data_IF_098149143094
#
_entry.id   IF_098149143094
#
_cell.length_a   1.000
_cell.length_b   1.000
_cell.length_c   1.000
_cell.angle_alpha   90.00
_cell.angle_beta   90.00
_cell.angle_gamma   90.00
#
_symmetry.space_group_name_H-M   'P 1'
#
loop_
_entity.id
_entity.type
_entity.pdbx_description
1 polymer ?
#
# COMPACT_ATOMS: atom_id res chain seq x y z
N UNK A 1 2.17 -31.78 27.99
CA UNK A 1 0.81 -31.45 28.63
C UNK A 1 -0.27 -32.55 28.65
N UNK A 2 -0.76 -32.56 29.36
CA UNK A 2 -2.06 -33.30 29.36
C UNK A 2 -3.80 -32.64 27.92
N UNK A 3 -3.85 -33.02 27.23
CA UNK A 3 -4.56 -32.67 26.25
C UNK A 3 -6.26 -33.37 26.43
N UNK A 4 -7.31 -33.00 25.97
CA UNK A 4 -8.66 -33.67 25.89
C UNK A 4 -9.03 -34.29 24.75
N UNK A 5 -9.09 -35.70 25.13
CA UNK A 5 -9.13 -37.16 24.65
C UNK A 5 -10.64 -37.38 23.96
N UNK A 6 -11.25 -36.19 23.59
CA UNK A 6 -13.04 -36.47 23.24
C UNK A 6 -13.01 -35.27 22.44
N UNK A 7 -14.06 -35.59 21.59
CA UNK A 7 -14.44 -34.74 20.47
C UNK A 7 -15.82 -34.74 20.41
N UNK A 8 -15.91 -33.13 21.39
CA UNK A 8 -17.73 -32.53 21.52
C UNK A 8 -17.91 -31.41 20.43
N UNK A 9 -19.12 -31.89 19.74
CA UNK A 9 -19.36 -30.81 18.77
C UNK A 9 -20.01 -29.69 19.13
N UNK A 10 -20.78 -29.48 20.11
CA UNK A 10 -21.44 -28.21 20.76
C UNK A 10 -20.70 -27.52 21.63
N UNK A 11 -19.50 -26.63 21.49
CA UNK A 11 -18.65 -25.59 22.00
C UNK A 11 -19.67 -24.19 21.89
N UNK A 12 -20.67 -24.27 21.12
CA UNK A 12 -21.41 -22.65 21.61
C UNK A 12 -21.78 -22.51 22.86
N UNK A 13 -21.83 -23.26 24.32
CA UNK A 13 -21.82 -22.95 25.11
C UNK A 13 -20.31 -22.14 25.89
N UNK A 14 -19.44 -21.94 25.17
CA UNK A 14 -18.01 -21.56 25.90
C UNK A 14 -17.82 -20.11 25.47
N UNK A 15 -17.57 -19.14 26.28
CA UNK A 15 -17.76 -17.85 26.17
C UNK A 15 -16.13 -17.76 25.23
N UNK A 16 -14.98 -19.00 25.59
CA UNK A 16 -13.74 -18.78 25.08
C UNK A 16 -14.21 -19.16 23.46
N UNK A 17 -14.86 -20.02 23.12
CA UNK A 17 -15.05 -20.01 21.96
C UNK A 17 -15.66 -19.02 21.30
N UNK A 18 -16.91 -18.64 21.55
CA UNK A 18 -17.16 -16.93 20.88
C UNK A 18 -16.18 -16.30 20.67
N UNK A 19 -15.38 -15.60 21.57
CA UNK A 19 -14.43 -14.57 21.35
C UNK A 19 -13.15 -15.05 20.09
N UNK A 20 -12.77 -16.68 20.34
CA UNK A 20 -11.88 -16.97 19.51
C UNK A 20 -12.37 -17.06 17.80
N UNK A 21 -13.95 -17.45 18.11
CA UNK A 21 -14.74 -17.12 16.66
C UNK A 21 -14.84 -15.86 15.80
N UNK A 22 -14.77 -14.88 17.10
CA UNK A 22 -15.10 -13.72 16.77
C UNK A 22 -13.36 -13.04 15.90
N UNK A 23 -11.89 -13.61 16.88
CA UNK A 23 -10.90 -13.05 16.45
C UNK A 23 -10.77 -13.79 14.89
N UNK A 24 -11.35 -15.05 14.84
CA UNK A 24 -11.42 -16.29 13.34
C UNK A 24 -12.21 -15.19 12.43
N UNK A 25 -13.62 -14.68 12.99
CA UNK A 25 -13.63 -14.19 11.86
C UNK A 25 -13.58 -12.69 11.41
N UNK A 26 -12.21 -12.27 11.66
CA UNK A 26 -10.94 -11.26 11.03
C UNK A 26 -10.13 -12.02 10.31
N UNK A 27 -10.11 -13.10 10.14
CA UNK A 27 -9.17 -14.33 9.37
C UNK A 27 -9.77 -14.13 8.19
N UNK A 28 -8.82 -14.10 7.00
CA UNK A 28 -9.39 -13.95 5.53
C UNK A 28 -10.83 -13.04 5.52
N UNK A 29 -10.98 -11.87 5.90
CA UNK A 29 -11.46 -10.74 6.14
C UNK A 29 -10.63 -9.52 5.33
N UNK A 30 -10.96 -9.15 4.63
CA UNK A 30 -10.29 -7.54 4.10
C UNK A 30 -10.37 -6.54 4.94
N UNK A 31 -11.02 -6.76 6.28
CA UNK A 31 -11.27 -5.69 7.55
C UNK A 31 -9.54 -5.77 8.10
N UNK A 32 -9.26 -4.40 8.43
CA UNK A 32 -8.31 -4.20 9.31
C UNK A 32 -7.82 -4.07 10.50
N UNK A 33 -8.59 -5.03 11.25
CA UNK A 33 -8.82 -5.68 12.55
C UNK A 33 -7.81 -6.14 12.61
N UNK A 34 -6.83 -6.00 13.46
CA UNK A 34 -5.49 -6.46 14.22
C UNK A 34 -5.72 -8.00 14.61
N UNK A 35 -5.96 -8.89 13.99
CA UNK A 35 -5.93 -10.76 14.89
C UNK A 35 -4.98 -10.59 16.26
N UNK A 36 -5.33 -10.88 17.70
CA UNK A 36 -5.17 -11.05 18.35
C UNK A 36 -4.19 -12.11 18.71
N UNK A 37 -3.26 -12.73 17.56
CA UNK A 37 -2.89 -14.14 17.84
C UNK A 37 -2.42 -14.85 19.06
N UNK A 38 -1.97 -13.61 19.97
CA UNK A 38 -1.48 -14.14 21.36
C UNK A 38 -2.82 -14.73 21.80
N UNK A 39 -3.80 -14.26 21.93
CA UNK A 39 -5.40 -14.69 22.21
C UNK A 39 -5.62 -15.76 21.77
N UNK A 40 -5.45 -15.19 20.20
CA UNK A 40 -6.20 -17.04 19.10
C UNK A 40 -5.61 -18.01 19.97
N UNK A 41 -4.01 -17.93 19.75
CA UNK A 41 -3.16 -19.58 20.92
C UNK A 41 -3.48 -19.31 21.61
N UNK A 42 -3.77 -19.15 22.66
CA UNK A 42 -4.39 -18.94 24.67
C UNK A 42 -5.27 -19.89 24.31
N UNK A 43 -6.53 -19.05 23.43
CA UNK A 43 -8.25 -19.54 23.50
C UNK A 43 -8.22 -20.88 23.18
N UNK A 44 -7.10 -21.17 21.79
CA UNK A 44 -7.26 -22.50 20.93
C UNK A 44 -6.63 -23.64 21.52
N UNK A 45 -5.57 -23.36 22.17
CA UNK A 45 -4.80 -24.36 23.56
C UNK A 45 -6.01 -24.57 24.72
N UNK A 46 -6.37 -23.62 25.25
CA UNK A 46 -7.25 -23.76 26.58
C UNK A 46 -8.79 -24.98 25.54
N UNK A 47 -8.87 -24.90 24.95
CA UNK A 47 -10.18 -25.28 24.17
C UNK A 47 -9.49 -27.00 24.18
N UNK A 48 -8.16 -26.75 23.67
CA UNK A 48 -7.80 -28.37 23.15
C UNK A 48 -7.17 -29.10 24.48
N UNK A 49 -7.18 -28.41 25.21
CA UNK A 49 -6.63 -29.00 26.40
C UNK A 49 -7.68 -29.28 27.65
N UNK A 50 -8.90 -28.63 27.87
CA UNK A 50 -9.93 -29.18 28.90
C UNK A 50 -11.23 -28.92 28.30
N UNK A 51 -11.64 -28.96 26.93
CA UNK A 51 -12.46 -29.06 26.45
C UNK A 51 -12.88 -30.05 24.93
N UNK A 52 -12.17 -30.14 24.19
CA UNK A 52 -12.38 -30.68 22.98
C UNK A 52 -11.12 -30.77 21.88
N UNK A 53 -10.90 -31.46 21.56
CA UNK A 53 -10.24 -31.98 20.54
C UNK A 53 -10.73 -31.55 18.74
N UNK A 54 -11.45 -31.17 18.56
CA UNK A 54 -12.26 -30.27 17.66
C UNK A 54 -11.24 -29.42 16.08
N UNK A 55 -11.56 -30.32 15.08
CA UNK A 55 -10.51 -30.00 14.16
C UNK A 55 -10.76 -28.13 13.54
N UNK A 56 -11.24 -27.88 13.51
CA UNK A 56 -11.48 -26.56 13.49
C UNK A 56 -10.65 -25.91 14.55
N UNK A 57 -10.47 -25.78 15.54
CA UNK A 57 -10.16 -25.69 16.74
C UNK A 57 -8.53 -25.72 16.78
N UNK A 58 -8.19 -26.84 16.57
CA UNK A 58 -6.84 -27.47 15.62
C UNK A 58 -6.10 -27.05 14.98
N UNK A 59 -7.05 -26.41 13.93
CA UNK A 59 -6.83 -25.56 12.56
C UNK A 59 -6.32 -24.11 13.14
N UNK A 60 -6.93 -23.33 13.79
CA UNK A 60 -7.01 -22.03 14.29
C UNK A 60 -5.63 -22.08 15.61
N UNK A 61 -5.24 -23.14 16.22
CA UNK A 61 -4.00 -23.11 17.08
C UNK A 61 -3.18 -23.53 16.32
N UNK A 62 -3.24 -23.82 14.82
CA UNK A 62 -2.07 -24.55 13.89
C UNK A 62 -1.39 -22.97 13.24
N UNK A 63 -2.78 -22.22 12.71
CA UNK A 63 -2.50 -21.12 12.23
C UNK A 63 -1.71 -19.68 13.08
N UNK A 64 -2.54 -19.92 14.42
CA UNK A 64 -1.83 -19.14 15.64
C UNK A 64 -0.19 -19.40 15.98
N UNK A 65 0.16 -20.62 15.69
CA UNK A 65 1.97 -20.94 15.95
C UNK A 65 2.61 -20.30 14.58
N UNK A 66 1.88 -20.57 13.43
CA UNK A 66 2.69 -19.93 12.31
C UNK A 66 2.89 -18.70 12.50
N UNK A 67 1.73 -17.79 12.82
CA UNK A 67 1.40 -16.23 13.12
C UNK A 67 2.61 -15.54 14.25
N UNK A 68 2.52 -16.79 15.45
CA UNK A 68 3.57 -16.17 15.99
C UNK A 68 4.82 -16.16 16.21
N UNK A 69 5.31 -16.97 15.41
CA UNK A 69 6.67 -17.83 15.24
C UNK A 69 7.49 -18.10 16.08
N UNK A 70 7.45 -18.92 17.26
CA UNK A 70 8.08 -19.20 18.47
C UNK A 70 8.63 -20.45 18.88
N UNK A 71 9.58 -20.49 19.02
CA UNK A 71 9.80 -22.21 19.22
C UNK A 71 8.54 -23.13 19.84
N UNK A 72 8.61 -21.82 21.49
CA UNK A 72 7.46 -22.70 22.38
C UNK A 72 6.09 -22.76 21.65
N UNK A 73 5.78 -22.01 20.71
CA UNK A 73 4.82 -22.75 20.26
C UNK A 73 4.67 -23.72 18.93
N UNK A 74 6.02 -23.75 18.82
CA UNK A 74 6.35 -25.21 17.94
C UNK A 74 6.55 -26.52 18.71
N UNK A 75 7.00 -26.46 19.50
CA UNK A 75 7.12 -27.64 20.63
C UNK A 75 6.02 -27.84 21.06
N UNK A 76 4.49 -26.99 21.41
CA UNK A 76 3.24 -26.90 21.68
C UNK A 76 2.80 -27.45 21.00
N UNK A 77 2.82 -27.28 19.39
CA UNK A 77 2.34 -28.13 18.76
C UNK A 77 2.61 -29.64 18.20
N UNK A 78 4.07 -29.70 18.56
CA UNK A 78 4.53 -30.56 18.56
C UNK A 78 4.09 -31.84 19.37
N UNK A 79 4.19 -31.29 20.67
CA UNK A 79 3.04 -32.11 21.56
C UNK A 79 1.81 -32.71 21.34
N UNK A 80 1.13 -31.74 20.65
CA UNK A 80 -0.43 -31.61 20.02
C UNK A 80 -0.45 -32.78 18.89
N UNK A 81 0.52 -33.16 18.09
CA UNK A 81 1.02 -33.65 17.35
C UNK A 81 0.99 -35.25 17.40
N UNK A 82 2.00 -35.03 18.52
CA UNK A 82 2.50 -36.44 19.06
C UNK A 82 0.98 -37.18 19.54
N UNK A 83 0.28 -36.25 20.63
CA UNK A 83 -1.06 -36.79 21.50
C UNK A 83 -1.90 -37.25 19.73
N UNK A 84 -2.24 -36.54 19.18
CA UNK A 84 -3.42 -36.34 18.20
C UNK A 84 -3.14 -38.11 16.94
N UNK A 85 -1.60 -38.37 17.02
CA UNK A 85 -1.06 -39.54 16.38
C UNK A 85 -1.25 -40.86 17.11
N UNK A 86 -1.58 -40.70 18.53
CA UNK A 86 -1.43 -41.84 19.57
C UNK A 86 -2.66 -42.34 19.79
N UNK A 87 -3.64 -40.20 19.31
CA UNK A 87 -5.51 -40.62 19.82
C UNK A 87 -5.93 -41.25 18.82
N UNK A 88 -5.36 -41.10 17.26
CA UNK A 88 -5.92 -42.12 16.09
C UNK A 88 -5.31 -43.12 16.08
N UNK A 89 -4.08 -44.06 17.01
CA UNK A 89 -3.74 -45.17 16.60
C UNK A 89 -4.41 -45.97 18.02
N UNK A 90 -4.88 -45.67 19.31
CA UNK A 90 -4.88 -46.07 20.44
C UNK A 90 -6.64 -45.77 20.74
N UNK A 91 -7.31 -44.86 20.48
CA UNK A 91 -8.68 -44.32 20.68
C UNK A 91 -9.32 -43.85 19.86
N UNK A 92 -9.40 -44.21 18.40
CA UNK A 92 -10.28 -43.64 16.99
C UNK A 92 -11.65 -43.12 17.35
N UNK A 93 -12.30 -44.46 18.48
CA UNK A 93 -13.84 -44.49 19.10
C UNK A 93 -14.10 -42.75 19.52
N UNK A 94 -13.08 -42.38 20.55
CA UNK A 94 -13.25 -40.99 21.07
C UNK A 94 -13.29 -39.79 19.96
N UNK A 95 -12.96 -39.66 18.70
CA UNK A 95 -12.75 -38.92 18.01
C UNK A 95 -14.40 -39.09 17.14
N UNK A 96 -14.62 -40.33 16.82
CA UNK A 96 -16.31 -40.48 16.11
C UNK A 96 -16.65 -41.95 16.51
N UNK A 97 -17.50 -42.26 16.75
CA UNK A 97 -18.28 -43.68 17.28
C UNK A 97 -18.72 -44.20 15.09
N UNK A 98 -18.52 -43.03 14.71
CA UNK A 98 -18.75 -43.37 13.17
C UNK A 98 -17.69 -43.49 11.98
N UNK A 99 -18.02 -44.48 11.35
CA UNK A 99 -16.56 -44.53 10.46
C UNK A 99 -16.21 -43.36 9.42
N UNK A 100 -17.92 -43.04 8.99
CA UNK A 100 -17.35 -41.95 8.19
C UNK A 100 -17.19 -40.55 8.14
N UNK A 101 -17.62 -40.20 9.75
CA UNK A 101 -17.24 -39.38 10.76
C UNK A 101 -15.92 -39.34 10.66
N UNK A 102 -15.05 -40.46 11.11
CA UNK A 102 -14.19 -40.41 11.67
C UNK A 102 -13.07 -40.02 10.08
N UNK A 103 -13.63 -40.84 9.21
CA UNK A 103 -13.12 -40.74 7.96
C UNK A 103 -12.54 -39.07 7.30
N UNK A 104 -13.45 -38.50 7.49
CA UNK A 104 -13.76 -37.20 7.58
C UNK A 104 -13.43 -35.93 8.42
N UNK A 105 -12.81 -36.62 9.87
CA UNK A 105 -12.10 -35.93 10.67
C UNK A 105 -10.42 -35.63 10.29
N UNK A 106 -10.36 -37.44 9.55
CA UNK A 106 -8.83 -37.69 9.14
C UNK A 106 -8.61 -36.81 7.93
N UNK A 107 -9.47 -36.79 6.92
CA UNK A 107 -9.19 -35.63 5.95
C UNK A 107 -8.73 -34.43 6.28
N UNK A 108 -9.88 -33.85 7.09
CA UNK A 108 -9.73 -32.32 7.69
C UNK A 108 -8.21 -32.26 8.78
N UNK A 109 -7.93 -32.86 9.68
CA UNK A 109 -6.41 -33.21 9.79
C UNK A 109 -5.58 -33.33 9.00
N UNK A 110 -5.44 -34.18 7.91
CA UNK A 110 -4.33 -33.99 7.07
C UNK A 110 -4.42 -33.10 6.27
N UNK A 111 -5.76 -31.79 5.89
CA UNK A 111 -5.27 -30.80 5.20
C UNK A 111 -4.79 -29.58 6.22
N UNK A 112 -5.12 -29.46 7.15
CA UNK A 112 -4.61 -28.55 8.39
C UNK A 112 -3.04 -28.95 8.12
N UNK A 113 -2.49 -29.92 8.50
CA UNK A 113 -0.75 -30.49 8.53
C UNK A 113 -0.42 -30.12 6.86
N UNK A 114 -0.94 -30.87 6.23
CA UNK A 114 -0.37 -29.71 4.49
C UNK A 114 -0.28 -28.32 4.25
N UNK A 115 -1.53 -27.83 4.80
CA UNK A 115 -1.53 -25.96 5.10
C UNK A 115 -0.39 -25.43 5.80
N UNK A 116 -0.04 -26.17 6.92
CA UNK A 116 1.02 -26.12 7.89
C UNK A 116 2.48 -26.40 7.36
N UNK A 117 2.49 -27.21 6.56
CA UNK A 117 4.03 -27.57 6.10
C UNK A 117 3.95 -26.47 4.38
N UNK A 118 3.00 -26.32 3.93
CA UNK A 118 3.09 -24.97 3.10
C UNK A 118 3.58 -24.32 3.68
N UNK A 119 2.74 -23.69 4.40
CA UNK A 119 3.07 -22.32 5.11
C UNK A 119 4.55 -22.11 6.10
N UNK A 120 4.53 -23.63 6.83
CA UNK A 120 6.34 -23.47 7.16
C UNK A 120 7.13 -23.16 5.63
N UNK A 121 7.20 -23.95 4.93
CA UNK A 121 8.32 -24.02 3.86
C UNK A 121 8.51 -22.49 2.92
N UNK A 122 7.28 -21.53 3.33
CA UNK A 122 7.19 -20.76 2.24
C UNK A 122 7.88 -19.42 3.36
N UNK A 123 7.59 -19.53 4.69
CA UNK A 123 8.15 -18.57 5.98
C UNK A 123 9.14 -18.93 6.27
N UNK A 124 9.64 -19.92 6.15
CA UNK A 124 10.82 -20.47 7.12
C UNK A 124 11.24 -19.93 8.69
N UNK A 125 10.14 -20.12 9.52
CA UNK A 125 9.80 -19.86 10.44
C UNK A 125 10.91 -20.06 11.66
N UNK A 126 11.13 -19.37 12.73
CA UNK A 126 12.16 -20.11 13.94
C UNK A 126 11.91 -21.15 14.55
N UNK A 127 11.73 -21.97 13.77
CA UNK A 127 11.74 -23.72 14.49
C UNK A 127 13.28 -24.76 14.33
N UNK A 128 13.41 -24.78 15.72
CA UNK A 128 14.98 -25.38 16.45
C UNK A 128 15.06 -26.51 15.06
N UNK A 129 16.23 -26.59 14.41
CA UNK A 129 15.97 -28.36 14.14
C UNK A 129 16.04 -28.86 14.50
N UNK A 130 15.85 -29.43 15.89
CA UNK A 130 15.75 -30.31 16.73
C UNK A 130 13.76 -30.88 16.10
N UNK A 131 13.26 -29.42 16.82
CA UNK A 131 11.87 -29.24 16.87
C UNK A 131 11.13 -29.66 15.08
N UNK A 132 11.90 -29.33 14.17
CA UNK A 132 11.73 -29.44 12.78
C UNK A 132 11.86 -30.93 12.36
N UNK A 133 12.98 -31.69 12.72
CA UNK A 133 13.36 -32.68 12.50
C UNK A 133 12.27 -33.91 13.22
N UNK A 134 11.97 -33.44 14.53
CA UNK A 134 11.08 -34.75 15.19
C UNK A 134 9.33 -34.02 14.74
N UNK A 135 9.05 -33.16 14.25
CA UNK A 135 8.22 -32.83 13.57
C UNK A 135 8.06 -33.22 12.19
N UNK A 136 9.01 -33.79 11.30
CA UNK A 136 8.92 -34.38 10.23
C UNK A 136 8.94 -36.14 10.37
N UNK A 137 9.42 -37.00 11.65
CA UNK A 137 9.29 -37.90 11.65
C UNK A 137 7.73 -38.36 12.48
N UNK A 138 6.96 -37.20 13.04
CA UNK A 138 5.55 -37.45 13.50
C UNK A 138 4.92 -37.41 12.24
N UNK A 139 5.15 -36.66 11.14
CA UNK A 139 4.12 -36.28 9.74
C UNK A 139 4.37 -38.03 9.00
N UNK A 140 5.57 -38.52 9.24
CA UNK A 140 5.90 -39.66 8.57
C UNK A 140 4.99 -40.83 9.30
N UNK A 141 5.08 -41.19 10.97
CA UNK A 141 4.38 -41.76 11.53
C UNK A 141 2.79 -41.74 11.24
N UNK A 142 1.94 -40.24 10.81
CA UNK A 142 0.91 -39.87 10.62
C UNK A 142 0.03 -40.57 9.40
N UNK A 143 1.96 -40.18 8.47
CA UNK A 143 1.44 -40.70 7.15
C UNK A 143 1.06 -42.20 7.06
N UNK A 144 1.78 -43.09 7.72
CA UNK A 144 0.89 -44.46 7.96
C UNK A 144 -0.43 -44.15 8.26
N UNK A 145 -0.92 -43.58 9.39
CA UNK A 145 -2.53 -43.63 9.80
C UNK A 145 -3.84 -43.50 8.75
N UNK A 146 -2.63 -41.77 7.69
CA UNK A 146 -3.70 -41.51 7.13
C UNK A 146 -3.48 -41.56 5.62
N UNK A 147 -2.98 -42.80 5.00
CA UNK A 147 -2.76 -42.86 3.90
C UNK A 147 -2.17 -41.81 3.12
N UNK A 148 -1.61 -41.05 3.29
CA UNK A 148 -1.23 -39.49 2.27
C UNK A 148 0.28 -39.20 2.63
N UNK A 149 0.87 -38.88 1.62
CA UNK A 149 2.45 -38.51 1.44
C UNK A 149 2.23 -36.87 1.98
N UNK A 150 3.00 -36.50 3.19
CA UNK A 150 2.94 -35.22 3.54
C UNK A 150 4.41 -34.88 2.83
N UNK A 151 4.94 -33.54 2.42
CA UNK A 151 5.86 -32.35 2.41
C UNK A 151 6.50 -32.91 3.08
N UNK A 152 8.03 -32.84 3.10
CA UNK A 152 9.32 -32.69 4.28
C UNK A 152 9.29 -31.46 4.66
N UNK A 153 9.11 -30.69 5.77
CA UNK A 153 10.38 -29.31 6.33
C UNK A 153 11.23 -29.03 5.65
N UNK A 154 11.67 -27.87 5.14
CA UNK A 154 12.76 -27.40 4.95
C UNK A 154 13.74 -27.02 5.60
N UNK A 155 15.11 -27.65 6.27
CA UNK A 155 15.77 -27.55 7.15
C UNK A 155 17.00 -26.71 6.59
N UNK A 156 16.99 -25.26 6.60
CA UNK A 156 18.19 -24.34 6.20
C UNK A 156 19.30 -25.09 7.23
N UNK A 157 20.61 -25.61 6.69
CA UNK A 157 21.64 -26.08 7.88
C UNK A 157 22.18 -24.39 7.76
N UNK A 158 22.76 -24.42 9.37
CA UNK A 158 23.07 -23.40 9.40
C UNK A 158 24.98 -23.35 9.47
N UNK A 159 25.04 -23.01 8.53
CA UNK A 159 26.74 -22.53 8.28
C UNK A 159 27.28 -21.60 9.38
N UNK A 160 27.25 -22.32 10.61
CA UNK A 160 28.16 -20.92 11.56
C UNK A 160 28.73 -20.43 11.00
N UNK A 161 28.42 -19.04 11.70
CA UNK A 161 28.93 -17.94 11.37
C UNK A 161 28.10 -16.55 12.26
N UNK A 162 28.40 -16.69 13.31
CA UNK A 162 28.30 -15.57 14.17
C UNK A 162 28.33 -13.93 14.04
N UNK A 163 27.26 -13.42 13.93
CA UNK A 163 27.08 -11.96 14.06
C UNK A 163 25.55 -12.16 14.12
N UNK A 164 25.47 -11.55 15.67
CA UNK A 164 24.03 -11.22 16.53
C UNK A 164 23.30 -9.90 15.57
N UNK A 165 21.82 -10.09 15.74
CA UNK A 165 21.35 -9.18 14.52
C UNK A 165 20.29 -9.13 15.92
N UNK A 166 19.35 -7.77 16.30
CA UNK A 166 18.76 -7.56 17.28
C UNK A 166 17.41 -7.86 16.49
N UNK A 167 16.40 -8.05 17.72
CA UNK A 167 14.82 -8.24 17.76
C UNK A 167 14.04 -7.83 16.41
N UNK A 168 13.28 -7.74 15.63
CA UNK A 168 12.30 -7.00 15.21
C UNK A 168 10.88 -8.04 15.44
N UNK A 169 10.07 -7.11 15.66
CA UNK A 169 8.31 -7.38 15.72
C UNK A 169 7.61 -7.62 14.40
N UNK A 170 6.45 -7.90 14.41
CA UNK A 170 5.73 -8.33 13.18
C UNK A 170 5.01 -7.14 12.27
N UNK A 171 6.23 -6.75 11.35
CA UNK A 171 6.18 -5.62 10.41
C UNK A 171 7.82 -6.43 9.30
N UNK A 172 7.03 -7.04 8.54
CA UNK A 172 8.50 -7.26 7.23
C UNK A 172 9.03 -6.14 7.04
N UNK A 173 9.91 -5.47 7.16
CA UNK A 173 10.59 -4.65 6.76
C UNK A 173 11.39 -5.38 6.17
N UNK A 174 11.29 -5.22 4.67
CA UNK A 174 11.95 -6.31 3.28
C UNK A 174 13.23 -5.29 3.48
N UNK A 175 14.08 -6.06 4.41
CA UNK A 175 15.68 -5.79 3.88
C UNK A 175 16.30 -6.11 2.51
N UNK A 176 15.81 -5.19 1.78
CA UNK A 176 16.64 -5.57 0.29
C UNK A 176 17.98 -5.92 0.21
N UNK A 177 18.65 -6.22 0.01
CA UNK A 177 20.14 -6.74 -0.20
C UNK A 177 20.57 -5.57 -1.30
N UNK A 178 20.99 -4.46 -1.43
CA UNK A 178 20.94 -3.08 -2.22
C UNK A 178 22.30 -3.58 -2.95
N UNK A 179 23.05 -4.83 -2.56
CA UNK A 179 24.40 -4.80 -3.36
C UNK A 179 24.04 -5.34 -4.40
N UNK A 180 23.17 -6.31 -5.39
CA UNK A 180 23.16 -6.58 -6.42
C UNK A 180 21.86 -7.40 -7.20
N UNK A 181 21.00 -6.62 -6.86
CA UNK A 181 19.40 -6.61 -7.63
C UNK A 181 18.76 -5.74 -8.51
N UNK A 182 18.84 -5.72 -9.88
CA UNK A 182 18.42 -4.54 -10.65
C UNK A 182 16.87 -4.38 -10.31
N UNK A 183 16.38 -2.85 -10.37
CA UNK A 183 15.33 -2.36 -9.89
C UNK A 183 14.34 -3.11 -10.85
N UNK A 184 14.58 -3.04 -11.94
CA UNK A 184 13.67 -4.10 -12.66
C UNK A 184 13.28 -5.36 -12.80
N UNK A 185 14.14 -6.59 -11.46
CA UNK A 185 13.75 -7.58 -11.37
C UNK A 185 12.21 -8.05 -10.02
N UNK A 186 12.82 -6.43 -9.20
CA UNK A 186 11.63 -6.53 -8.04
C UNK A 186 10.55 -6.73 -8.31
N UNK A 187 9.66 -7.06 -7.39
CA UNK A 187 8.11 -7.41 -7.78
C UNK A 187 7.63 -5.80 -7.27
N UNK A 188 6.45 -5.30 -7.54
CA UNK A 188 5.91 -4.18 -7.45
C UNK A 188 5.42 -4.22 -6.29
N UNK A 189 5.54 -4.97 -4.81
CA UNK A 189 5.31 -5.10 -4.33
C UNK A 189 6.90 -4.87 -2.90
N UNK A 190 7.93 -5.21 -3.61
CA UNK A 190 9.04 -5.14 -3.18
C UNK A 190 9.48 -3.65 -3.89
N UNK A 191 9.00 -3.50 -4.89
CA UNK A 191 9.78 -2.10 -5.33
C UNK A 191 9.08 -0.92 -4.88
N UNK A 192 7.70 -1.00 -4.42
CA UNK A 192 7.28 0.11 -3.45
C UNK A 192 7.50 -0.06 -1.91
N UNK A 193 8.25 -1.55 -1.14
CA UNK A 193 8.46 -1.49 -0.02
C UNK A 193 10.14 -0.96 -0.02
N UNK A 194 10.23 -1.31 -0.88
CA UNK A 194 12.03 -0.48 -1.18
C UNK A 194 12.07 0.80 -0.70
N UNK A 195 11.16 1.72 -1.62
CA UNK A 195 11.49 3.06 -1.80
C UNK A 195 10.55 4.04 -0.44
N UNK A 196 9.68 3.19 -0.35
CA UNK A 196 9.35 3.62 1.17
C UNK A 196 10.12 3.63 2.58
N UNK A 197 10.62 2.66 2.16
CA UNK A 197 11.80 2.26 3.44
C UNK A 197 12.90 3.12 3.21
N UNK A 198 13.42 3.68 1.82
CA UNK A 198 14.28 4.58 1.85
C UNK A 198 14.01 5.75 1.77
N UNK A 199 12.86 6.40 1.80
CA UNK A 199 12.01 7.67 2.02
C UNK A 199 12.07 7.75 3.36
N UNK A 200 11.49 7.00 4.58
CA UNK A 200 11.36 7.23 5.41
C UNK A 200 13.14 6.86 6.39
N UNK A 201 13.81 6.41 5.37
CA UNK A 201 15.07 6.69 6.13
C UNK A 201 15.67 8.23 5.56
N UNK A 202 15.38 8.35 4.97
CA UNK A 202 15.81 9.80 4.47
C UNK A 202 15.06 10.80 5.46
N UNK A 203 13.86 10.69 5.86
CA UNK A 203 13.26 11.36 7.01
C UNK A 203 13.63 11.48 7.92
N UNK A 204 14.30 10.39 8.87
CA UNK A 204 14.83 10.11 10.10
C UNK A 204 15.91 10.75 10.15
N UNK A 205 16.81 11.36 9.10
CA UNK A 205 18.16 12.21 8.87
C UNK A 205 17.50 13.87 8.59
N UNK A 206 16.37 14.12 8.12
CA UNK A 206 15.87 15.56 7.52
C UNK A 206 14.60 15.44 7.09
N UNK A 207 13.46 15.88 8.09
CA UNK A 207 11.82 15.85 7.51
C UNK A 207 11.83 16.83 6.23
N UNK A 208 13.00 17.51 6.05
CA UNK A 208 12.13 18.46 4.93
C UNK A 208 13.13 18.01 3.57
N UNK A 209 13.37 16.82 3.76
CA UNK A 209 14.14 16.24 2.40
C UNK A 209 13.20 15.68 1.19
N UNK A 210 13.15 16.74 0.44
CA UNK A 210 12.38 16.57 -0.91
C UNK A 210 12.29 15.51 -1.57
N UNK A 211 13.52 14.60 -1.71
CA UNK A 211 13.36 13.69 -2.46
C UNK A 211 13.03 12.46 -1.63
N UNK A 212 13.29 12.69 -0.25
CA UNK A 212 12.10 11.28 0.28
C UNK A 212 10.10 11.63 0.05
N UNK A 213 10.13 12.40 -0.41
CA UNK A 213 8.50 13.00 -0.89
C UNK A 213 8.53 12.57 -2.23
N UNK A 214 9.52 12.66 -2.99
CA UNK A 214 9.54 12.00 -4.95
C UNK A 214 9.63 10.42 -4.52
N UNK A 215 10.43 9.74 -3.44
CA UNK A 215 10.55 8.43 -3.77
C UNK A 215 9.03 7.66 -3.25
N UNK A 216 8.68 8.68 -2.19
CA UNK A 216 7.02 8.04 -1.96
C UNK A 216 6.34 8.17 -2.85
N UNK A 217 6.15 9.22 -3.41
CA UNK A 217 5.07 9.17 -4.98
C UNK A 217 5.81 8.41 -6.14
N UNK A 218 7.02 7.90 -6.07
CA UNK A 218 7.18 6.63 -7.41
C UNK A 218 6.46 5.61 -6.96
N UNK A 219 6.97 5.48 -5.46
CA UNK A 219 6.29 4.33 -4.50
C UNK A 219 4.85 4.03 -5.04
N UNK A 220 3.73 5.31 -4.94
CA UNK A 220 2.79 5.07 -4.91
C UNK A 220 2.38 4.96 -6.40
N UNK A 221 3.07 6.06 -7.25
CA UNK A 221 2.42 5.82 -9.01
C UNK A 221 3.70 5.57 -9.93
N UNK A 222 5.03 5.33 -9.74
CA UNK A 222 5.84 4.89 -10.44
C UNK A 222 5.70 4.00 -11.64
N UNK A 223 5.17 2.56 -11.00
CA UNK A 223 4.69 1.59 -11.77
C UNK A 223 3.34 1.55 -12.92
N UNK A 224 2.58 2.70 -12.49
CA UNK A 224 1.30 2.38 -12.47
C UNK A 224 0.96 2.97 -13.98
N UNK A 225 0.46 2.15 -15.12
CA UNK A 225 0.35 2.20 -16.05
C UNK A 225 -0.57 2.89 -16.88
N UNK A 226 -2.17 2.11 -16.14
CA UNK A 226 -3.34 2.09 -16.34
C UNK A 226 -4.15 2.68 -15.37
N UNK A 227 -5.46 2.98 -15.50
CA UNK A 227 -6.15 3.11 -14.70
C UNK A 227 -6.98 2.01 -13.83
N UNK A 228 -7.34 1.64 -13.19
CA UNK A 228 -8.26 0.35 -12.93
C UNK A 228 -9.71 0.36 -13.38
N UNK A 229 -9.96 -1.20 -13.81
CA UNK A 229 -10.97 -1.77 -14.83
C UNK A 229 -11.89 -1.19 -13.90
N UNK A 230 -13.13 -0.92 -14.82
CA UNK A 230 -14.06 -0.21 -14.62
C UNK A 230 -15.07 -0.60 -15.01
N UNK A 231 -16.66 -0.63 -14.07
CA UNK A 231 -17.94 -0.93 -15.01
C UNK A 231 -18.81 0.34 -14.41
N UNK A 232 -19.79 0.83 -15.46
CA UNK A 232 -20.00 2.51 -15.39
C UNK A 232 -19.36 3.27 -14.29
N UNK A 233 -17.89 3.43 -15.34
CA UNK A 233 -17.21 4.22 -13.77
C UNK A 233 -16.82 3.93 -12.47
N UNK A 234 -17.84 2.81 -12.41
CA UNK A 234 -17.32 2.07 -10.73
C UNK A 234 -15.95 0.97 -10.64
N UNK A 235 -15.52 1.35 -10.06
CA UNK A 235 -13.93 0.50 -9.91
C UNK A 235 -14.26 -0.54 -9.12
N UNK A 236 -13.16 -1.71 -8.83
CA UNK A 236 -13.31 -2.87 -7.64
C UNK A 236 -12.48 -2.78 -6.50
N UNK A 237 -11.97 -1.27 -6.87
CA UNK A 237 -10.49 -0.70 -5.43
C UNK A 237 -12.12 -0.16 -4.81
N UNK A 238 -11.53 -0.44 -3.31
CA UNK A 238 -11.81 0.23 -2.03
C UNK A 238 -11.92 1.62 -1.85
N UNK A 239 -12.84 2.05 -1.53
CA UNK A 239 -12.35 3.23 -0.28
C UNK A 239 -11.67 3.14 0.64
N UNK A 240 -10.62 3.75 1.54
CA UNK A 240 -10.34 3.87 2.25
C UNK A 240 -11.32 3.40 3.97
N UNK A 241 -10.70 3.00 4.69
CA UNK A 241 -11.78 2.76 5.68
C UNK A 241 -11.86 4.34 6.72
N UNK A 242 -13.14 4.17 7.17
CA UNK A 242 -12.94 5.41 8.63
C UNK A 242 -12.68 5.45 9.55
N UNK A 243 -11.81 4.21 9.72
CA UNK A 243 -10.55 4.27 11.15
C UNK A 243 -9.36 4.30 10.11
N UNK A 244 -8.73 4.06 8.98
CA UNK A 244 -7.57 4.94 8.32
C UNK A 244 -7.87 6.51 8.24
N UNK A 245 -8.87 7.03 7.67
CA UNK A 245 -8.70 8.05 7.42
C UNK A 245 -9.02 9.16 9.25
N UNK A 246 -9.61 8.50 10.13
CA UNK A 246 -9.45 9.08 11.39
C UNK A 246 -7.99 8.81 12.06
N UNK A 247 -7.22 7.79 11.59
CA UNK A 247 -5.82 7.62 12.25
C UNK A 247 -4.72 8.80 11.36
N UNK A 248 -5.41 9.37 10.16
CA UNK A 248 -4.38 10.31 9.81
C UNK A 248 -5.17 11.35 9.99
N UNK A 249 -5.88 11.87 10.88
CA UNK A 249 -6.60 12.93 11.18
C UNK A 249 -5.92 13.23 12.80
N UNK A 250 -5.45 12.16 13.24
CA UNK A 250 -4.99 12.23 14.78
C UNK A 250 -4.26 13.31 14.59
N UNK A 251 -4.26 13.84 15.56
CA UNK A 251 -3.01 15.23 16.29
C UNK A 251 -2.46 14.56 17.25
N UNK A 252 -2.06 13.53 18.19
CA UNK A 252 -1.74 13.14 18.71
C UNK A 252 0.15 12.84 18.83
N UNK A 253 0.51 12.71 17.76
CA UNK A 253 1.47 11.92 17.34
C UNK A 253 2.57 12.97 16.86
N UNK A 254 3.77 12.38 16.80
CA UNK A 254 4.65 13.48 16.52
C UNK A 254 4.97 13.08 14.93
N UNK A 255 5.44 14.51 14.87
CA UNK A 255 5.60 15.20 13.35
C UNK A 255 5.98 14.22 12.13
N UNK A 256 7.09 13.69 12.55
CA UNK A 256 8.05 12.25 11.60
C UNK A 256 6.99 10.99 11.44
N UNK A 257 6.58 10.81 12.96
CA UNK A 257 5.95 9.15 12.52
C UNK A 257 4.28 9.60 12.61
N UNK A 258 4.04 10.77 12.46
CA UNK A 258 2.56 10.82 11.24
C UNK A 258 2.80 10.75 9.66
N UNK A 259 4.14 11.89 9.25
CA UNK A 259 4.73 11.02 8.25
C UNK A 259 4.57 9.85 7.55
N UNK A 260 5.10 9.06 8.33
CA UNK A 260 5.74 7.68 7.85
C UNK A 260 4.67 7.16 7.93
N UNK A 261 3.12 7.39 9.06
CA UNK A 261 1.59 6.80 8.99
C UNK A 261 0.89 7.31 7.30
N UNK A 262 1.07 8.43 7.17
CA UNK A 262 1.12 9.46 5.53
C UNK A 262 1.48 8.08 4.51
N UNK A 263 2.44 7.91 5.11
CA UNK A 263 3.57 7.22 3.53
C UNK A 263 3.30 6.00 3.47
N UNK A 264 3.11 5.32 4.48
CA UNK A 264 2.74 4.19 4.55
C UNK A 264 1.32 3.20 4.16
N UNK A 265 0.46 4.61 4.48
CA UNK A 265 -0.87 3.89 4.20
C UNK A 265 -1.62 4.37 2.50
N UNK A 266 -1.12 5.74 2.38
CA UNK A 266 -1.44 6.23 0.80
C UNK A 266 -0.61 5.62 -0.52
N UNK A 267 0.59 5.19 -0.17
CA UNK A 267 1.48 4.06 -0.78
C UNK A 267 0.46 2.74 -1.32
N UNK A 268 -0.17 2.67 -0.45
CA UNK A 268 -1.23 1.53 -0.47
C UNK A 268 -2.03 1.50 -1.26
N UNK A 269 -2.62 3.00 -0.78
CA UNK A 269 -3.99 3.90 -1.48
C UNK A 269 -3.78 4.76 -2.72
N UNK A 270 -3.35 4.07 -3.58
CA UNK A 270 -2.80 5.25 -4.80
C UNK A 270 -3.99 5.84 -5.55
N UNK A 271 -4.94 5.63 -5.77
CA UNK A 271 -6.23 6.27 -5.94
C UNK A 271 -6.78 6.92 -5.18
N UNK A 272 -6.45 7.34 -4.01
CA UNK A 272 -7.48 7.90 -2.99
C UNK A 272 -6.53 9.25 -3.02
N UNK A 273 -7.41 10.25 -4.14
CA UNK A 273 -6.75 11.68 -3.99
C UNK A 273 -6.62 12.52 -3.00
N UNK A 274 -7.91 12.49 -2.33
CA UNK A 274 -8.11 13.56 -1.13
C UNK A 274 -7.39 13.00 0.27
N UNK A 275 -6.71 11.39 0.06
CA UNK A 275 -6.04 11.27 1.05
C UNK A 275 -4.41 11.91 1.04
N UNK A 276 -3.57 12.03 -0.36
CA UNK A 276 -3.04 13.20 -0.87
C UNK A 276 -2.89 14.59 -0.60
N UNK A 277 -4.54 15.07 -0.51
CA UNK A 277 -4.82 16.54 0.15
C UNK A 277 -4.20 16.87 1.20
N UNK A 278 -5.25 15.44 1.99
CA UNK A 278 -4.88 15.52 3.91
C UNK A 278 -3.62 15.81 3.68
N UNK A 279 -2.30 14.68 3.23
CA UNK A 279 -1.38 15.27 3.51
C UNK A 279 -0.34 16.50 3.23
N UNK A 280 -0.99 16.78 2.06
CA UNK A 280 -0.73 18.24 1.82
C UNK A 280 -1.12 19.25 2.82
N UNK A 281 -2.80 19.43 3.23
CA UNK A 281 -2.69 20.26 3.96
C UNK A 281 -2.03 19.89 5.49
N UNK A 282 -1.49 18.59 6.31
CA UNK A 282 -0.60 18.54 7.01
C UNK A 282 0.69 18.56 7.08
N UNK A 283 1.19 19.06 5.95
CA UNK A 283 2.42 19.98 5.80
C UNK A 283 2.20 21.35 5.67
N UNK A 284 1.57 21.45 5.00
CA UNK A 284 1.05 22.74 5.44
C UNK A 284 0.78 23.56 6.74
N UNK A 285 -0.11 22.90 7.52
CA UNK A 285 -0.03 23.02 8.48
C UNK A 285 1.57 23.14 9.41
N UNK A 286 2.58 22.20 9.25
CA UNK A 286 3.64 22.15 9.81
C UNK A 286 4.30 22.91 9.57
N UNK A 287 4.12 24.01 8.24
CA UNK A 287 4.83 24.91 7.82
C UNK A 287 5.98 24.34 7.12
N UNK A 288 5.82 22.80 6.04
CA UNK A 288 7.14 22.69 5.47
C UNK A 288 6.76 22.59 3.76
N UNK A 289 6.84 24.18 3.73
CA UNK A 289 6.17 24.36 1.90
C UNK A 289 7.44 23.54 0.69
N UNK A 290 8.44 23.45 0.86
CA UNK A 290 9.28 22.96 0.09
C UNK A 290 8.38 21.35 -0.08
N UNK A 291 8.50 20.43 1.12
CA UNK A 291 7.76 19.15 0.94
C UNK A 291 6.36 18.95 0.44
N UNK A 292 5.79 20.50 0.40
CA UNK A 292 4.10 20.79 0.32
C UNK A 292 4.24 20.54 -1.24
N UNK A 293 5.10 21.85 -1.77
CA UNK A 293 5.21 21.92 -3.14
C UNK A 293 5.88 20.98 -3.99
N UNK A 294 6.60 19.85 -3.68
CA UNK A 294 6.99 19.07 -4.24
C UNK A 294 5.92 17.69 -4.66
N UNK A 295 5.61 17.46 -3.00
CA UNK A 295 4.40 16.11 -3.23
C UNK A 295 2.86 17.07 -4.19
N UNK A 296 2.63 18.27 -3.63
CA UNK A 296 1.42 19.06 -5.19
C UNK A 296 1.72 18.86 -6.23
N UNK A 297 2.78 18.29 -6.81
CA UNK A 297 3.55 18.91 -7.88
C UNK A 297 3.65 17.62 -8.72
N UNK A 298 3.94 16.65 -7.58
CA UNK A 298 4.09 15.36 -8.10
C UNK A 298 2.42 14.58 -8.25
N UNK A 299 1.78 15.32 -7.63
CA UNK A 299 0.35 14.79 -7.69
C UNK A 299 -0.67 14.93 -8.50
N UNK A 300 -0.23 16.70 -9.12
CA UNK A 300 -0.38 17.37 -10.06
C UNK A 300 -0.53 16.18 -11.36
N UNK A 301 0.95 16.05 -11.12
CA UNK A 301 1.59 15.40 -12.44
C UNK A 301 0.88 13.65 -13.01
N UNK A 302 0.54 13.37 -11.52
CA UNK A 302 -0.55 11.92 -11.52
C UNK A 302 -1.83 11.98 -12.24
N UNK A 303 -2.21 13.36 -11.62
CA UNK A 303 -4.05 13.46 -11.89
C UNK A 303 -3.94 13.68 -13.57
N UNK A 304 -3.20 14.43 -14.00
CA UNK A 304 -2.83 15.18 -15.62
C UNK A 304 -2.79 14.33 -16.23
N UNK A 305 -1.82 13.01 -15.67
CA UNK A 305 -1.38 11.89 -16.61
C UNK A 305 -2.58 11.10 -17.17
N UNK A 306 -3.73 10.86 -15.98
CA UNK A 306 -4.55 10.00 -15.90
C UNK A 306 -5.93 10.89 -15.68
N UNK A 307 -6.33 11.93 -16.94
CA UNK A 307 -7.41 12.69 -16.41
C UNK A 307 -8.86 12.47 -16.08
N UNK A 308 -9.27 10.77 -16.21
CA UNK A 308 -10.27 10.49 -16.33
C UNK A 308 -10.07 9.11 -14.88
N UNK A 309 -9.29 9.90 -14.06
CA UNK A 309 -9.36 9.52 -12.45
C UNK A 309 -11.02 10.34 -11.86
N UNK A 310 -11.26 11.35 -12.65
CA UNK A 310 -12.08 12.31 -11.90
C UNK A 310 -13.44 12.03 -12.25
N UNK A 311 -13.71 10.58 -13.22
CA UNK A 311 -14.82 10.51 -13.52
C UNK A 311 -14.94 9.08 -12.68
N UNK A 312 -14.05 8.13 -12.64
CA UNK A 312 -14.12 7.25 -11.44
C UNK A 312 -14.31 7.36 -10.10
N UNK A 313 -14.73 6.10 -10.05
CA UNK A 313 -15.81 5.87 -8.45
C UNK A 313 -15.00 4.61 -8.04
N UNK A 314 -15.00 4.75 -6.66
CA UNK A 314 -14.48 3.37 -5.20
C UNK A 314 -15.85 2.08 -5.29
N UNK A 315 -15.79 1.73 -4.73
CA UNK A 315 -16.61 0.32 -4.80
C UNK A 315 -17.83 0.68 -4.13
N UNK A 316 -17.72 1.64 -3.09
CA UNK A 316 -18.52 1.81 -2.86
C UNK A 316 -19.51 3.34 -2.92
N UNK A 317 -18.89 3.83 -4.56
CA UNK A 317 -19.38 4.66 -5.13
C UNK A 317 -18.93 6.21 -5.69
N UNK A 318 -18.13 6.77 -4.03
CA UNK A 318 -17.40 7.58 -3.97
C UNK A 318 -16.41 8.02 -5.03
N UNK A 319 -16.37 9.49 -5.65
CA UNK A 319 -15.46 9.37 -6.62
C UNK A 319 -13.64 9.60 -6.19
N UNK A 320 -13.04 8.88 -7.06
CA UNK A 320 -11.95 9.10 -6.76
C UNK A 320 -10.59 10.31 -6.64
N UNK A 321 -11.38 11.00 -7.59
CA UNK A 321 -10.91 12.60 -7.13
C UNK A 321 -12.18 13.46 -7.48
N UNK A 322 -12.39 14.35 -6.44
CA UNK A 322 -13.24 15.37 -6.16
C UNK A 322 -12.92 16.35 -7.15
N UNK A 323 -13.88 17.54 -7.56
CA UNK A 323 -13.72 18.26 -8.67
C UNK A 323 -12.79 19.72 -7.04
N UNK A 324 -13.04 19.62 -6.30
CA UNK A 324 -12.62 20.92 -5.17
C UNK A 324 -11.18 19.82 -5.21
N UNK A 325 -11.42 18.64 -4.84
CA UNK A 325 -9.44 17.93 -4.96
C UNK A 325 -8.74 18.35 -6.18
N UNK A 326 -9.69 18.01 -7.42
CA UNK A 326 -8.84 18.43 -8.13
C UNK A 326 -8.40 20.29 -8.59
N UNK A 327 -9.29 20.87 -8.52
CA UNK A 327 -9.36 22.20 -8.34
C UNK A 327 -8.18 22.57 -7.15
N UNK A 328 -8.02 21.96 -6.40
CA UNK A 328 -6.68 22.05 -5.36
C UNK A 328 -5.59 22.07 -5.56
N UNK A 329 -4.98 20.57 -6.45
CA UNK A 329 -4.13 20.63 -7.08
C UNK A 329 -3.93 20.75 -8.53
N UNK A 330 -4.56 21.63 -9.45
CA UNK A 330 -4.45 21.98 -10.99
C UNK A 330 -4.45 23.23 -10.27
N UNK A 331 -4.89 24.53 -9.91
CA UNK A 331 -5.08 25.60 -9.38
C UNK A 331 -3.67 26.07 -8.46
N UNK A 332 -3.31 25.43 -7.83
CA UNK A 332 -1.70 25.64 -7.34
C UNK A 332 -0.92 25.65 -8.53
N UNK A 333 -0.91 24.55 -9.28
CA UNK A 333 0.17 24.47 -10.24
C UNK A 333 -0.13 25.90 -11.21
N UNK A 334 -1.24 25.92 -11.73
CA UNK A 334 -1.39 27.77 -11.91
C UNK A 334 -0.81 28.50 -11.50
N UNK A 335 -1.03 28.60 -9.88
CA UNK A 335 -0.29 29.55 -8.78
C UNK A 335 1.11 29.39 -9.43
N UNK A 336 1.40 28.61 -9.26
CA UNK A 336 3.09 28.47 -9.38
C UNK A 336 3.73 28.59 -10.61
N UNK A 337 3.12 28.06 -11.30
CA UNK A 337 3.65 28.33 -12.70
C UNK A 337 3.00 30.29 -13.22
N UNK A 338 2.09 30.68 -12.45
CA UNK A 338 1.67 32.25 -12.01
C UNK A 338 3.17 32.76 -11.28
N UNK A 339 3.42 32.28 -10.07
CA UNK A 339 4.46 32.87 -9.30
C UNK A 339 5.61 32.65 -9.53
N UNK A 340 5.94 31.77 -10.41
CA UNK A 340 7.54 32.24 -11.47
C UNK A 340 7.26 33.02 -12.11
N UNK A 341 6.24 33.05 -12.71
CA UNK A 341 6.05 34.50 -13.84
C UNK A 341 5.70 35.66 -13.00
N UNK A 342 5.45 35.92 -11.43
CA UNK A 342 5.12 37.03 -10.87
C UNK A 342 5.98 37.15 -9.76
N UNK A 343 6.95 36.43 -9.38
CA UNK A 343 7.50 36.35 -8.11
C UNK A 343 9.38 36.03 -8.32
N UNK A 344 9.68 36.65 -9.23
CA UNK A 344 11.19 37.18 -8.98
C UNK A 344 11.48 38.11 -10.26
N UNK A 345 12.24 39.16 -10.26
CA UNK A 345 13.14 39.97 -11.08
C UNK A 345 12.46 40.90 -11.76
N UNK A 346 11.72 42.43 -11.28
CA UNK A 346 12.01 43.55 -11.72
C UNK A 346 12.73 44.20 -12.24
N UNK A 347 13.88 43.43 -12.62
CA UNK A 347 15.23 43.67 -12.92
C UNK A 347 15.85 43.10 -13.85
N UNK A 348 15.25 42.02 -14.28
CA UNK A 348 15.80 41.37 -15.80
C UNK A 348 15.22 42.16 -16.99
N UNK A 349 16.16 42.61 -18.33
CA UNK A 349 15.90 42.75 -19.32
C UNK A 349 15.46 42.40 -19.75
N UNK A 350 14.37 42.88 -20.88
CA UNK A 350 13.19 41.73 -21.53
C UNK A 350 14.05 40.92 -22.12
N UNK A 351 15.50 40.74 -22.68
CA UNK A 351 15.92 39.97 -23.71
C UNK A 351 16.51 38.80 -23.04
N UNK A 352 16.48 38.99 -21.68
CA UNK A 352 16.72 37.41 -20.86
C UNK A 352 15.61 36.80 -20.70
N UNK A 353 14.68 37.57 -20.67
CA UNK A 353 12.96 37.00 -20.18
C UNK A 353 12.90 36.28 -21.47
N UNK A 354 13.26 36.93 -22.59
CA UNK A 354 12.83 36.12 -24.15
C UNK A 354 13.74 34.68 -24.66
N UNK A 355 14.87 34.78 -23.90
CA UNK A 355 15.96 34.17 -23.98
C UNK A 355 15.19 32.62 -22.98
N UNK A 356 14.99 32.90 -21.71
CA UNK A 356 14.28 31.91 -21.35
C UNK A 356 12.84 31.61 -21.34
N UNK A 357 11.87 31.78 -22.19
CA UNK A 357 10.72 31.99 -22.56
C UNK A 357 11.75 30.37 -23.87
N UNK A 358 12.68 30.95 -25.05
CA UNK A 358 12.82 29.93 -25.82
C UNK A 358 13.49 28.83 -25.34
N UNK A 359 14.36 29.02 -24.15
CA UNK A 359 14.97 27.66 -23.47
C UNK A 359 13.76 26.85 -22.78
N UNK A 360 12.62 27.23 -22.87
CA UNK A 360 11.54 26.36 -21.74
C UNK A 360 10.73 26.02 -23.22
N UNK A 361 10.91 26.29 -24.37
CA UNK A 361 10.02 25.74 -25.55
C UNK A 361 10.87 24.18 -26.33
N UNK A 362 11.42 23.56 -25.20
CA UNK A 362 12.45 22.59 -25.85
C UNK A 362 11.91 21.41 -26.69
N UNK A 363 10.68 21.44 -26.95
CA UNK A 363 9.63 20.64 -27.67
C UNK A 363 9.46 21.28 -29.22
N UNK A 364 8.97 21.93 -29.72
CA UNK A 364 8.55 22.33 -30.20
C UNK A 364 7.27 22.06 -30.42
N UNK A 365 6.30 21.67 -29.39
CA UNK A 365 5.08 21.10 -30.02
C UNK A 365 3.78 22.71 -29.89
N UNK A 366 2.72 22.42 -30.76
CA UNK A 366 1.99 23.72 -30.73
C UNK A 366 1.48 23.82 -29.59
N UNK A 367 1.59 23.49 -28.21
CA UNK A 367 0.82 23.90 -27.30
C UNK A 367 1.84 24.32 -26.76
N UNK A 368 3.50 23.78 -26.88
CA UNK A 368 4.22 24.52 -25.93
C UNK A 368 4.67 26.26 -26.52
N UNK A 369 4.55 25.85 -28.23
CA UNK A 369 5.02 27.57 -28.80
C UNK A 369 3.51 28.13 -28.24
N UNK A 370 2.05 27.85 -28.25
CA UNK A 370 1.30 28.54 -27.60
C UNK A 370 0.88 29.31 -26.44
N UNK A 371 1.39 28.63 -25.48
CA UNK A 371 2.41 29.10 -24.23
C UNK A 371 3.27 30.27 -24.13
N UNK A 372 4.20 29.56 -25.04
CA UNK A 372 5.67 30.61 -25.47
C UNK A 372 5.33 31.87 -25.95
N UNK A 373 4.18 31.68 -26.77
CA UNK A 373 3.57 32.68 -27.42
C UNK A 373 2.81 33.68 -26.04
N UNK A 374 1.78 33.08 -25.43
CA UNK A 374 1.13 33.83 -23.89
C UNK A 374 2.38 34.45 -23.04
N UNK A 375 3.47 33.64 -23.21
CA UNK A 375 4.41 34.43 -22.04
C UNK A 375 5.15 35.18 -22.79
N UNK A 376 5.14 35.84 -23.98
CA UNK A 376 6.04 36.70 -24.71
C UNK A 376 4.76 37.75 -24.65
N UNK A 377 3.51 37.77 -25.41
CA UNK A 377 2.93 38.65 -24.65
C UNK A 377 2.63 39.27 -23.25
N UNK A 378 2.85 38.49 -22.73
CA UNK A 378 2.69 38.73 -21.24
C UNK A 378 3.92 39.78 -20.59
N UNK A 379 5.03 39.75 -20.85
CA UNK A 379 6.44 40.20 -21.08
C UNK A 379 6.38 41.48 -22.09
N UNK A 380 6.07 41.48 -22.59
CA UNK A 380 5.48 42.67 -23.63
C UNK A 380 4.88 43.92 -23.26
N UNK A 381 3.58 43.06 -22.34
CA UNK A 381 3.10 44.41 -21.22
C UNK A 381 3.20 44.30 -20.17
N UNK A 382 3.89 43.60 -19.58
CA UNK A 382 4.60 44.32 -18.34
C UNK A 382 5.80 45.19 -18.35
N UNK A 383 6.31 45.40 -19.60
CA UNK A 383 7.50 46.24 -19.98
C UNK A 383 6.68 47.20 -21.06
N UNK A 384 5.55 47.62 -21.08
CA UNK A 384 4.50 49.15 -21.78
C UNK A 384 5.07 49.15 -23.10
N UNK A 385 5.22 47.57 -23.58
CA UNK A 385 5.24 47.54 -24.77
C UNK A 385 3.97 46.86 -25.69
N UNK A 386 2.93 47.75 -25.64
CA UNK A 386 1.69 47.33 -25.72
C UNK A 386 1.11 46.42 -27.20
N UNK A 387 1.97 47.50 -28.44
CA UNK A 387 1.87 47.16 -29.91
C UNK A 387 2.31 45.59 -29.92
N UNK A 388 3.69 45.79 -29.48
CA UNK A 388 4.25 44.08 -29.68
C UNK A 388 3.36 42.73 -28.99
N UNK A 389 2.92 43.31 -27.75
CA UNK A 389 1.59 42.37 -27.07
C UNK A 389 0.92 42.06 -27.86
N UNK A 390 0.02 43.25 -28.59
CA UNK A 390 -0.97 42.74 -29.49
C UNK A 390 -0.93 42.66 -30.74
N UNK A 391 0.66 42.57 -31.08
CA UNK A 391 0.94 41.56 -32.45
C UNK A 391 0.96 39.98 -32.10
N UNK A 392 1.57 40.24 -31.17
CA UNK A 392 1.67 38.05 -30.76
C UNK A 392 0.41 37.71 -30.39
N UNK A 393 -0.58 38.68 -29.58
CA UNK A 393 -2.13 38.12 -29.29
C UNK A 393 -2.71 37.93 -30.35
N UNK A 394 -2.52 38.89 -31.61
CA UNK A 394 -3.00 38.21 -33.18
C UNK A 394 -2.53 37.68 -33.69
N UNK A 395 -1.31 36.74 -33.71
CA UNK A 395 -0.49 35.43 -34.30
C UNK A 395 -1.00 34.05 -33.62
N UNK A 396 -1.55 34.58 -32.19
CA UNK A 396 -1.92 33.47 -31.29
C UNK A 396 -3.61 32.93 -31.68
N UNK A 397 -4.01 33.97 -31.82
CA UNK A 397 -5.65 33.89 -32.18
C UNK A 397 -6.00 33.25 -33.55
N UNK A 398 -4.54 33.91 -34.80
CA UNK A 398 -4.59 32.62 -35.86
C UNK A 398 -4.12 31.57 -36.23
N UNK A 399 -3.00 31.26 -35.05
CA UNK A 399 -2.90 29.83 -34.82
C UNK A 399 -3.81 29.05 -34.46
N UNK A 400 -5.06 29.81 -33.69
CA UNK A 400 -5.48 29.48 -32.33
C UNK A 400 -7.22 28.78 -33.19
N UNK A 401 -7.13 30.05 -34.33
CA UNK A 401 -8.46 29.42 -35.17
C UNK A 401 -8.02 28.68 -36.24
N UNK A 402 -6.52 28.59 -36.60
CA UNK A 402 -6.51 27.90 -38.03
C UNK A 402 -6.23 26.21 -37.11
N UNK A 403 -5.89 26.19 -35.87
CA UNK A 403 -6.24 24.27 -35.42
C UNK A 403 -7.26 24.25 -34.62
N UNK A 404 -7.69 23.17 -34.31
CA UNK A 404 -8.84 22.50 -33.78
C UNK A 404 -8.71 23.17 -32.37
N UNK A 405 -7.67 24.01 -31.86
CA UNK A 405 -7.67 24.11 -30.35
C UNK A 405 -8.12 25.49 -29.94
N UNK A 406 -8.97 26.38 -30.46
CA UNK A 406 -9.94 27.27 -30.21
C UNK A 406 -11.32 26.55 -28.85
N UNK A 407 -11.63 25.28 -29.26
CA UNK A 407 -12.64 24.68 -28.52
C UNK A 407 -12.28 24.64 -27.10
N UNK A 408 -10.81 23.69 -27.28
CA UNK A 408 -9.63 23.35 -26.09
C UNK A 408 -9.47 24.25 -25.17
N UNK A 409 -9.25 25.29 -25.55
CA UNK A 409 -8.60 26.59 -24.93
C UNK A 409 -9.11 28.08 -24.64
N UNK A 410 -10.54 27.53 -25.04
CA UNK A 410 -11.64 28.89 -25.03
C UNK A 410 -11.50 29.88 -24.02
N UNK A 411 -10.99 29.43 -22.50
CA UNK A 411 -10.66 30.82 -21.95
C UNK A 411 -9.37 32.15 -22.53
N UNK A 412 -8.33 31.08 -22.91
CA UNK A 412 -7.13 31.64 -23.43
C UNK A 412 -7.15 32.69 -24.75
N UNK A 413 -8.34 31.75 -25.72
CA UNK A 413 -8.75 32.27 -26.92
C UNK A 413 -9.34 33.16 -26.71
N UNK A 414 -10.60 33.27 -25.70
CA UNK A 414 -11.08 34.36 -25.25
C UNK A 414 -10.49 35.67 -24.61
N UNK A 415 -9.32 35.62 -24.17
CA UNK A 415 -8.87 36.62 -23.31
C UNK A 415 -7.62 37.01 -24.47
N UNK A 416 -6.93 36.72 -25.36
CA UNK A 416 -5.90 36.92 -26.63
C UNK A 416 -7.10 38.09 -27.81
N UNK A 417 -8.50 37.49 -27.69
CA UNK A 417 -9.26 38.02 -28.35
C UNK A 417 -9.47 39.61 -27.99
N UNK A 418 -10.13 39.66 -26.60
CA UNK A 418 -10.37 40.44 -26.01
C UNK A 418 -9.57 41.65 -26.00
N UNK A 419 -8.22 41.49 -25.85
CA UNK A 419 -6.84 41.89 -26.06
C UNK A 419 -6.13 42.74 -27.40
N UNK A 420 -6.63 41.99 -28.43
CA UNK A 420 -6.78 42.74 -30.10
C UNK A 420 -7.76 43.56 -30.14
N UNK A 421 -9.19 43.24 -29.75
CA UNK A 421 -10.12 44.28 -29.86
C UNK A 421 -9.73 45.67 -28.96
N UNK A 422 -9.56 45.70 -28.06
CA UNK A 422 -9.07 47.00 -27.71
C UNK A 422 -8.31 48.11 -28.19
N UNK A 423 -9.34 48.72 -28.41
CA UNK A 423 -8.24 50.58 -29.02
C UNK A 423 -7.14 50.63 -28.02
N UNK A 424 -6.45 51.34 -28.73
CA UNK A 424 -5.24 52.03 -27.50
C UNK A 424 -5.99 53.26 -26.79
#
# INVERSE_FOLDING_TARGET
MIFCDHYEENLENLEIFHLLEEEMTKYKTLNHEKIQWDKVYEYSLDILQNNSMDMKIFAYFSLSCLALNNEECFKIFLEIIIFTEKLFREKPENISKTSSILLNQKKKYKQIVENFINEFNKNSPKCSQVTAKSLNEYFEKLREILNCNFAKLNIKEEITQTKQSPLKSPVTQVNIDIKNTKLSNLSDREYRTLLNNLAIELLENNIENTNAYSLFAEAAWGRLKTLPPHSDFVTKVRYPDRNLIKLLLDKNTNELDQIKCFINNLSLNPFWIEGFKLFCDFLHHHQKEHSLKILNLLTCNFILKFKDITKLRFDNGELMCKEDTFNYFVKQNQETNKKTLTTSDKNKKVEQLLIEINNENYNNSLFCNINSLIAMAQVFETNNMKNNAKIIYLQLVELMEKTLLKDYLSDEYNYAKNKTNKKI
#
